data_IF_131294793711
#
_entry.id   IF_131294793711
#
_cell.length_a   1.000
_cell.length_b   1.000
_cell.length_c   1.000
_cell.angle_alpha   90.00
_cell.angle_beta   90.00
_cell.angle_gamma   90.00
#
_symmetry.space_group_name_H-M   'P 1'
#
loop_
_entity.id
_entity.type
_entity.pdbx_description
1 polymer ?
#
# COMPACT_ATOMS: atom_id res chain seq x y z
N UNK A 1 31.27 -10.35 4.03
CA UNK A 1 31.07 -8.76 3.57
C UNK A 1 29.02 -9.00 3.30
N UNK A 2 28.79 -7.89 3.96
CA UNK A 2 27.31 -7.55 3.50
C UNK A 2 27.34 -7.05 2.26
N UNK A 3 25.69 -7.40 1.69
CA UNK A 3 25.62 -6.46 0.51
C UNK A 3 25.06 -4.98 0.39
N UNK A 4 24.99 -4.48 -0.44
CA UNK A 4 24.65 -2.75 -0.28
C UNK A 4 23.34 -3.01 0.01
N UNK A 5 22.36 -3.98 -0.71
CA UNK A 5 21.33 -4.52 -0.04
C UNK A 5 20.76 -4.66 1.04
N UNK A 6 21.41 -5.17 1.54
CA UNK A 6 21.32 -6.02 2.78
C UNK A 6 21.52 -4.66 3.92
N UNK A 7 22.60 -3.85 3.74
CA UNK A 7 22.63 -2.63 4.23
C UNK A 7 21.44 -1.69 4.44
N UNK A 8 21.30 -1.20 2.93
CA UNK A 8 19.85 -0.47 2.84
C UNK A 8 18.64 -0.66 3.50
N UNK A 9 18.22 -1.86 3.47
CA UNK A 9 17.22 -2.76 3.84
C UNK A 9 17.15 -2.34 5.54
N UNK A 10 18.14 -3.14 5.89
CA UNK A 10 17.96 -2.70 7.52
C UNK A 10 17.80 -1.12 8.30
N UNK A 11 17.79 -0.52 7.08
CA UNK A 11 18.10 1.00 8.35
C UNK A 11 16.98 1.89 7.58
N UNK A 12 16.26 1.41 6.73
CA UNK A 12 15.07 1.46 5.52
C UNK A 12 13.95 2.01 6.38
N UNK A 13 13.59 3.26 6.36
CA UNK A 13 12.54 3.14 6.99
C UNK A 13 11.18 2.88 6.50
N UNK A 14 10.00 2.24 7.55
CA UNK A 14 9.35 1.42 6.75
C UNK A 14 7.89 1.63 7.50
N UNK A 15 6.85 0.99 7.57
CA UNK A 15 5.60 1.52 8.10
C UNK A 15 5.75 0.16 9.14
N UNK A 16 5.42 -0.15 10.34
CA UNK A 16 4.94 -0.88 11.31
C UNK A 16 3.12 -1.14 10.96
N UNK A 17 2.56 -1.96 10.08
CA UNK A 17 1.11 -2.25 9.76
C UNK A 17 0.35 -2.47 11.15
N UNK A 18 -0.40 -2.03 11.54
CA UNK A 18 -1.50 -2.35 12.32
C UNK A 18 -2.23 -3.44 11.81
N UNK A 19 -3.63 -3.69 12.35
CA UNK A 19 -4.10 -4.93 11.46
C UNK A 19 -5.25 -3.69 10.88
N UNK A 20 -5.12 -4.73 9.62
CA UNK A 20 -6.40 -4.27 8.23
C UNK A 20 -7.71 -3.93 8.83
N UNK A 21 -7.65 -2.63 8.33
CA UNK A 21 -9.64 -2.65 8.43
C UNK A 21 -10.30 -3.52 7.64
N UNK A 22 -11.10 -4.20 8.18
CA UNK A 22 -12.20 -4.88 7.39
C UNK A 22 -13.42 -4.15 6.91
N UNK A 23 -14.61 -4.85 6.81
CA UNK A 23 -15.71 -4.24 5.94
C UNK A 23 -16.30 -3.44 7.24
N UNK A 24 -16.64 -4.63 8.35
CA UNK A 24 -17.25 -3.87 9.24
C UNK A 24 -16.69 -2.55 9.95
N UNK A 25 -15.66 -2.38 10.09
CA UNK A 25 -14.64 -1.15 10.45
C UNK A 25 -14.86 -0.13 9.78
N UNK A 26 -14.65 -0.64 8.38
CA UNK A 26 -15.08 0.63 7.27
C UNK A 26 -16.47 0.93 6.92
N UNK A 27 -17.21 0.36 7.53
CA UNK A 27 -18.76 0.57 7.31
C UNK A 27 -19.02 1.21 8.75
N UNK A 28 -18.39 1.25 9.94
CA UNK A 28 -18.81 2.07 11.00
C UNK A 28 -18.29 3.55 10.72
N UNK A 29 -17.03 3.52 9.83
CA UNK A 29 -16.50 4.43 10.15
C UNK A 29 -16.88 5.38 9.09
N UNK A 30 -18.00 4.92 7.87
CA UNK A 30 -18.35 5.58 7.36
C UNK A 30 -19.91 5.97 7.32
N UNK A 31 -20.74 4.87 8.09
CA UNK A 31 -21.93 5.42 8.69
C UNK A 31 -22.15 6.66 9.85
N UNK A 32 -20.68 7.01 10.21
CA UNK A 32 -20.86 7.71 11.15
C UNK A 32 -20.76 8.96 10.52
N UNK A 33 -20.65 9.39 9.24
CA UNK A 33 -19.90 10.49 8.22
C UNK A 33 -21.53 10.48 7.40
N UNK A 34 -22.34 9.92 7.35
CA UNK A 34 -23.06 10.09 6.47
C UNK A 34 -24.62 9.72 7.11
N UNK A 35 -26.04 9.65 6.04
CA UNK A 35 -27.19 9.05 6.58
C UNK A 35 -27.27 7.62 6.30
N UNK A 36 -26.58 6.52 6.04
CA UNK A 36 -26.90 5.17 5.67
C UNK A 36 -25.90 4.56 6.60
N UNK A 37 -26.99 3.39 6.93
CA UNK A 37 -26.65 2.32 8.30
C UNK A 37 -25.69 1.53 7.83
N UNK A 38 -24.58 0.69 8.80
CA UNK A 38 -23.75 -0.06 8.33
C UNK A 38 -24.08 -1.01 7.67
N UNK A 39 -25.37 -1.54 7.84
CA UNK A 39 -25.90 -3.03 7.00
C UNK A 39 -26.12 -1.88 5.12
N UNK A 40 -26.41 -0.50 5.47
CA UNK A 40 -26.40 -0.41 3.98
C UNK A 40 -25.00 -0.35 3.34
N UNK A 41 -24.04 0.48 3.78
CA UNK A 41 -23.02 0.46 3.64
C UNK A 41 -22.25 -0.71 3.24
N UNK A 42 -22.20 -2.30 4.30
CA UNK A 42 -22.10 -3.45 3.85
C UNK A 42 -22.72 -3.94 2.47
N UNK A 43 -23.57 -3.61 2.13
CA UNK A 43 -24.67 -4.07 0.90
C UNK A 43 -24.25 -3.40 -0.23
N UNK A 44 -23.57 -2.25 0.14
CA UNK A 44 -23.33 -1.15 -1.34
C UNK A 44 -21.82 -1.68 -0.87
N UNK A 45 -21.18 -2.22 -0.23
CA UNK A 45 -19.56 -2.99 -0.83
C UNK A 45 -19.54 -4.05 -1.03
N UNK A 46 -20.42 -5.04 -0.93
CA UNK A 46 -20.64 -5.75 -1.87
C UNK A 46 -21.62 -6.05 -3.15
N UNK A 47 -22.25 -4.94 -3.57
CA UNK A 47 -22.64 -4.43 -4.42
C UNK A 47 -21.18 -3.89 -5.41
N UNK A 48 -20.56 -3.57 -4.75
CA UNK A 48 -19.47 -2.73 -5.51
C UNK A 48 -18.70 -4.28 -6.29
N UNK A 49 -18.14 -4.81 -5.10
CA UNK A 49 -17.49 -6.15 -5.61
C UNK A 49 -18.20 -6.95 -6.75
N UNK A 50 -19.16 -7.13 -6.82
CA UNK A 50 -20.17 -8.07 -8.03
C UNK A 50 -20.47 -6.81 -9.42
N UNK A 51 -20.10 -5.63 -9.02
CA UNK A 51 -19.99 -4.78 -10.14
C UNK A 51 -18.63 -5.10 -10.66
N UNK A 52 -17.46 -4.68 -10.19
CA UNK A 52 -15.90 -4.80 -10.83
C UNK A 52 -15.60 -5.84 -11.39
N UNK A 53 -16.27 -7.70 -10.78
CA UNK A 53 -16.14 -8.74 -11.59
C UNK A 53 -17.35 -8.80 -12.93
N UNK A 54 -18.38 -8.17 -12.65
CA UNK A 54 -19.63 -7.76 -13.83
C UNK A 54 -18.69 -7.16 -15.04
N UNK A 55 -17.47 -6.36 -15.04
CA UNK A 55 -17.21 -5.51 -15.94
C UNK A 55 -15.95 -6.01 -16.38
N UNK A 56 -14.79 -6.50 -15.37
CA UNK A 56 -14.01 -7.25 -15.40
C UNK A 56 -14.14 -8.61 -16.63
N UNK A 57 -15.22 -9.28 -16.45
CA UNK A 57 -15.50 -10.60 -17.01
C UNK A 57 -16.01 -9.89 -18.82
N UNK A 58 -16.52 -8.78 -18.64
CA UNK A 58 -16.64 -7.96 -20.25
C UNK A 58 -14.92 -7.65 -20.92
N UNK A 59 -14.17 -7.64 -20.22
CA UNK A 59 -13.00 -7.09 -20.52
C UNK A 59 -12.72 -5.61 -20.59
N UNK A 60 -13.36 -5.25 -19.42
CA UNK A 60 -13.44 -3.48 -19.20
C UNK A 60 -12.83 -3.13 -17.61
N UNK A 61 -11.78 -2.22 -17.70
CA UNK A 61 -11.40 -2.19 -16.09
C UNK A 61 -12.43 -0.98 -15.87
N UNK A 62 -12.24 -1.18 -14.11
CA UNK A 62 -13.56 -0.38 -13.48
C UNK A 62 -12.43 0.66 -13.04
N UNK A 63 -12.93 1.69 -13.06
CA UNK A 63 -12.39 2.93 -11.87
C UNK A 63 -13.39 3.40 -11.25
N UNK A 64 -12.82 3.33 -9.80
CA UNK A 64 -13.03 4.10 -9.07
C UNK A 64 -12.64 5.30 -8.14
N UNK A 65 -13.34 6.50 -8.13
CA UNK A 65 -12.50 8.03 -8.04
C UNK A 65 -12.04 8.08 -6.96
N UNK A 66 -10.66 8.73 -7.04
CA UNK A 66 -9.79 8.98 -5.81
C UNK A 66 -9.43 7.39 -4.81
N UNK A 67 -9.65 5.92 -5.56
CA UNK A 67 -8.67 4.69 -5.43
C UNK A 67 -7.88 4.35 -6.20
N UNK A 68 -8.60 4.44 -7.64
CA UNK A 68 -7.90 3.36 -8.49
C UNK A 68 -8.44 2.74 -9.38
N UNK A 69 -8.02 1.93 -10.23
CA UNK A 69 -8.72 1.38 -11.08
C UNK A 69 -8.42 -0.35 -11.57
N UNK A 70 -8.84 -1.03 -11.60
CA UNK A 70 -9.16 -2.61 -11.78
C UNK A 70 -9.36 -3.14 -13.25
N UNK A 71 -8.30 -3.26 -13.26
CA UNK A 71 -7.83 -4.29 -14.75
C UNK A 71 -7.70 -5.48 -15.09
N UNK A 72 -8.48 -6.17 -15.83
CA UNK A 72 -8.25 -7.75 -15.99
C UNK A 72 -7.07 -7.80 -16.95
N UNK A 73 -6.94 -9.13 -16.77
CA UNK A 73 -5.23 -9.53 -17.63
C UNK A 73 -4.96 -10.51 -17.78
N UNK A 74 -4.32 -11.19 -18.87
CA UNK A 74 -4.81 -12.63 -19.12
C UNK A 74 -2.95 -13.01 -19.33
N UNK A 75 -2.54 -14.42 -19.16
CA UNK A 75 -1.39 -14.92 -19.38
C UNK A 75 -1.10 -15.70 -20.33
N UNK A 76 -0.18 -16.09 -20.89
CA UNK A 76 0.09 -17.15 -21.52
C UNK A 76 -0.72 -18.55 -21.53
N UNK A 77 -0.86 -18.78 -19.85
CA UNK A 77 -1.94 -20.40 -20.05
C UNK A 77 -2.94 -19.75 -19.56
N UNK A 78 -4.07 -19.26 -20.24
CA UNK A 78 -5.55 -18.38 -20.23
C UNK A 78 -5.16 -17.71 -18.83
N UNK A 79 -4.69 -17.57 -17.91
CA UNK A 79 -5.39 -17.47 -16.21
C UNK A 79 -5.75 -16.03 -16.29
N UNK A 80 -6.63 -15.17 -16.08
CA UNK A 80 -7.21 -14.10 -15.96
C UNK A 80 -6.65 -13.84 -14.29
N UNK A 81 -6.23 -12.65 -14.13
CA UNK A 81 -5.67 -11.99 -13.10
C UNK A 81 -6.50 -10.49 -13.11
N UNK A 82 -6.55 -9.66 -11.80
CA UNK A 82 -6.46 -8.27 -12.01
C UNK A 82 -5.90 -7.34 -11.28
N UNK A 83 -5.05 -6.62 -12.08
CA UNK A 83 -4.09 -5.83 -11.71
C UNK A 83 -5.08 -4.03 -11.41
N UNK A 84 -4.47 -3.50 -9.99
CA UNK A 84 -4.91 -2.08 -9.72
C UNK A 84 -3.85 -1.49 -9.72
N UNK A 85 -4.67 -0.64 -10.20
CA UNK A 85 -3.73 1.09 -10.72
C UNK A 85 -4.14 2.17 -9.46
N UNK A 86 -2.92 2.96 -8.67
CA UNK A 86 -3.87 3.25 -7.47
C UNK A 86 -3.85 4.86 -8.14
N UNK A 87 -5.29 5.31 -7.54
CA UNK A 87 -5.33 6.70 -8.47
C UNK A 87 -4.50 7.81 -7.71
N UNK A 88 -3.50 8.59 -8.28
CA UNK A 88 -2.60 9.50 -7.50
C UNK A 88 -2.94 10.46 -6.61
N UNK A 89 -4.44 10.61 -6.44
CA UNK A 89 -4.91 11.45 -5.97
C UNK A 89 -5.00 10.93 -4.31
N UNK A 90 -4.95 9.78 -4.12
CA UNK A 90 -4.84 9.12 -2.72
C UNK A 90 -3.74 9.38 -1.93
N UNK A 91 -2.18 8.86 -3.13
CA UNK A 91 -1.08 9.22 -2.18
C UNK A 91 -0.91 10.22 -2.51
N UNK A 92 -1.34 11.74 -2.79
CA UNK A 92 -1.18 12.60 -2.74
C UNK A 92 -1.67 13.11 -1.29
N UNK A 93 -3.06 12.68 -1.50
CA UNK A 93 -3.40 13.35 0.24
C UNK A 93 -3.29 12.56 1.07
N UNK A 94 -2.71 11.20 0.85
CA UNK A 94 -1.28 10.92 2.21
C UNK A 94 -0.65 11.74 2.27
N UNK A 95 0.13 12.19 1.17
CA UNK A 95 1.31 12.48 1.65
C UNK A 95 1.37 14.01 2.44
N UNK A 96 0.02 14.82 2.29
CA UNK A 96 -0.55 15.89 2.60
C UNK A 96 -1.17 15.67 4.16
N UNK A 97 -1.06 14.66 4.29
CA UNK A 97 -1.99 14.70 5.82
C UNK A 97 -0.99 14.11 6.94
N UNK A 98 -1.31 14.64 8.32
CA UNK A 98 -0.58 14.31 8.95
C UNK A 98 -0.75 12.91 9.26
N UNK A 99 0.22 11.87 8.66
CA UNK A 99 0.73 10.58 9.06
C UNK A 99 0.88 10.24 10.33
N UNK A 100 -0.16 9.28 10.70
CA UNK A 100 -0.17 9.13 12.47
C UNK A 100 0.38 7.89 12.72
N UNK A 101 0.55 6.99 11.92
CA UNK A 101 1.19 5.44 12.29
C UNK A 101 2.79 5.39 12.54
N UNK A 102 3.07 4.37 12.95
CA UNK A 102 4.31 3.64 13.63
C UNK A 102 5.32 3.50 12.28
N UNK A 103 6.22 4.69 12.12
CA UNK A 103 7.41 3.94 11.09
C UNK A 103 8.93 3.58 12.17
N UNK A 104 9.30 2.75 11.66
CA UNK A 104 10.74 2.16 12.16
C UNK A 104 11.75 2.68 10.79
N UNK A 105 12.71 2.84 11.58
CA UNK A 105 13.64 3.55 11.29
C UNK A 105 13.68 4.60 10.90
N UNK A 106 12.58 5.61 11.55
CA UNK A 106 12.20 6.75 11.54
C UNK A 106 13.35 8.22 11.13
N UNK A 107 14.67 7.98 11.90
CA UNK A 107 15.61 9.04 12.37
C UNK A 107 15.94 8.76 10.70
N UNK A 108 16.11 7.66 9.89
CA UNK A 108 17.04 7.39 9.03
C UNK A 108 16.06 8.16 7.55
N UNK A 109 14.76 8.60 7.71
CA UNK A 109 14.30 9.73 6.55
C UNK A 109 14.90 10.92 5.86
N UNK A 110 15.48 10.64 4.60
CA UNK A 110 16.36 11.62 4.21
C UNK A 110 17.55 11.68 3.99
N UNK A 111 18.07 9.95 4.52
CA UNK A 111 19.66 9.44 4.20
C UNK A 111 19.90 9.06 2.96
N UNK A 112 21.04 9.54 2.62
CA UNK A 112 21.44 8.86 1.27
C UNK A 112 21.76 7.72 1.51
N UNK A 113 21.94 6.50 0.17
CA UNK A 113 22.65 5.81 0.14
C UNK A 113 24.10 5.62 1.10
N UNK A 114 24.77 6.11 0.63
CA UNK A 114 26.23 6.46 1.23
C UNK A 114 26.41 6.60 2.61
N UNK A 115 25.25 7.43 3.04
CA UNK A 115 24.97 8.00 4.70
C UNK A 115 24.52 6.19 5.48
N UNK A 116 24.20 5.44 4.79
CA UNK A 116 23.20 4.24 5.53
C UNK A 116 24.68 3.23 5.61
N UNK A 117 24.82 3.06 4.44
CA UNK A 117 26.64 2.53 4.26
C UNK A 117 27.29 2.49 5.42
N UNK A 118 27.79 4.47 5.08
CA UNK A 118 28.55 4.58 6.11
C UNK A 118 28.05 4.08 7.53
N UNK A 119 26.99 4.21 7.96
CA UNK A 119 26.35 3.77 9.10
C UNK A 119 26.74 2.00 9.65
N UNK A 120 26.31 1.22 8.70
CA UNK A 120 26.61 0.04 8.50
C UNK A 120 27.36 -0.38 8.81
N UNK A 121 28.72 0.33 8.23
CA UNK A 121 30.32 0.24 8.52
C UNK A 121 30.53 0.28 9.56
N UNK A 122 29.91 1.25 10.11
CA UNK A 122 30.47 1.84 11.52
C UNK A 122 30.04 0.82 12.47
N UNK A 123 28.73 0.37 12.64
CA UNK A 123 27.72 -0.91 13.45
C UNK A 123 28.31 -1.86 13.55
N UNK A 124 28.76 -2.59 12.15
CA UNK A 124 29.28 -3.95 11.74
C UNK A 124 29.97 -3.92 10.92
N UNK A 125 31.26 -3.60 12.15
CA UNK A 125 32.69 -3.51 11.23
C UNK A 125 33.55 -4.74 10.91
N UNK A 126 32.81 -5.91 11.79
CA UNK A 126 33.43 -7.21 11.19
C UNK A 126 32.80 -7.59 9.65
N UNK A 127 31.68 -6.88 9.41
CA UNK A 127 30.91 -7.07 8.10
C UNK A 127 30.38 -6.15 6.81
N UNK A 128 31.34 -4.97 6.93
CA UNK A 128 31.72 -4.08 6.16
C UNK A 128 31.13 -4.40 4.07
N UNK A 129 30.21 -3.29 3.89
CA UNK A 129 29.80 -2.96 2.37
C UNK A 129 30.87 -2.60 1.93
N UNK A 130 32.03 -3.25 0.87
CA UNK A 130 32.71 -3.00 -0.21
C UNK A 130 32.27 -2.10 -1.16
N UNK A 131 32.57 -0.71 -1.53
CA UNK A 131 32.56 -0.24 -2.71
C UNK A 131 33.03 -0.87 -3.97
#
# INVERSE_FOLDING_TARGET
MASRISALNHYRPQIEYGETADWREMADYMAARSTLSPSDIIGVLTGLEDAVLHFNLSGRGVKLEGLGTYLPNINYRGELDVAHRLDRRLKRQLNNSSFNGRIRNKKNIGKSAAEVIALWNAEHPDDPVLY
#
